data_IF_063828607198
#
_entry.id   IF_063828607198
#
_cell.length_a   1.000
_cell.length_b   1.000
_cell.length_c   1.000
_cell.angle_alpha   90.00
_cell.angle_beta   90.00
_cell.angle_gamma   90.00
#
_symmetry.space_group_name_H-M   'P 1'
#
loop_
_entity.id
_entity.type
_entity.pdbx_description
1 polymer ?
#
# COMPACT_ATOMS: atom_id res chain seq x y z
N UNK A 1 17.47 23.30 -48.01
CA UNK A 1 16.98 21.38 -47.58
C UNK A 1 16.25 21.03 -46.46
N UNK A 2 15.03 20.80 -46.17
CA UNK A 2 13.94 20.55 -45.26
C UNK A 2 14.24 19.34 -44.24
N UNK A 3 13.99 19.52 -43.05
CA UNK A 3 13.73 18.55 -42.37
C UNK A 3 14.62 17.97 -41.08
N UNK A 4 14.05 17.46 -39.78
CA UNK A 4 12.92 17.91 -39.11
C UNK A 4 13.31 17.77 -37.94
N UNK A 5 12.86 18.19 -36.66
CA UNK A 5 12.95 18.41 -35.32
C UNK A 5 11.65 16.80 -35.01
N UNK A 6 12.40 16.25 -34.04
CA UNK A 6 11.80 14.88 -33.69
C UNK A 6 12.19 15.30 -31.90
N UNK A 7 11.32 15.88 -30.98
CA UNK A 7 11.18 15.48 -29.36
C UNK A 7 10.49 14.51 -29.40
N UNK A 8 11.00 13.52 -28.71
CA UNK A 8 10.47 12.16 -28.18
C UNK A 8 10.03 12.19 -27.02
N UNK A 9 8.22 11.64 -27.21
CA UNK A 9 8.22 12.01 -25.65
C UNK A 9 8.45 10.81 -24.77
N UNK A 10 8.71 11.01 -23.99
CA UNK A 10 8.96 10.33 -23.13
C UNK A 10 7.40 9.92 -21.83
N UNK A 11 7.35 8.79 -22.53
CA UNK A 11 6.17 7.87 -22.09
C UNK A 11 6.31 7.95 -20.36
N UNK A 12 4.86 8.44 -19.87
CA UNK A 12 4.85 7.76 -18.47
C UNK A 12 4.07 6.38 -18.38
N UNK A 13 4.92 5.78 -17.98
CA UNK A 13 4.63 4.12 -17.71
C UNK A 13 3.89 4.60 -16.21
N UNK A 14 2.47 4.83 -16.36
CA UNK A 14 1.37 4.24 -15.31
C UNK A 14 1.44 2.83 -15.55
N UNK A 15 2.20 2.24 -14.02
CA UNK A 15 1.76 0.98 -14.44
C UNK A 15 0.49 1.10 -13.23
N UNK A 16 -0.59 0.53 -14.18
CA UNK A 16 -2.26 0.54 -13.41
C UNK A 16 -1.97 -0.85 -12.54
N UNK A 17 -2.53 -0.66 -11.55
CA UNK A 17 -2.88 -1.56 -10.79
C UNK A 17 -4.55 -2.29 -11.30
N UNK A 18 -4.08 -3.32 -11.79
CA UNK A 18 -4.93 -4.25 -12.23
C UNK A 18 -5.59 -5.17 -10.90
N UNK A 19 -6.71 -4.76 -10.33
CA UNK A 19 -7.92 -4.65 -9.18
C UNK A 19 -8.36 -6.31 -9.52
N UNK A 20 -7.34 -7.52 -9.70
CA UNK A 20 -8.31 -8.78 -9.47
C UNK A 20 -9.16 -9.44 -8.06
N UNK A 21 -9.93 -9.22 -7.45
CA UNK A 21 -10.59 -9.28 -6.26
C UNK A 21 -11.37 -10.44 -6.46
N UNK A 22 -11.24 -11.56 -6.12
CA UNK A 22 -12.16 -12.95 -6.26
C UNK A 22 -12.86 -12.25 -4.83
N UNK A 23 -13.95 -12.04 -4.76
CA UNK A 23 -15.21 -12.13 -4.01
C UNK A 23 -16.56 -12.98 -3.43
N UNK A 24 -16.04 -13.72 -2.37
CA UNK A 24 -16.99 -14.91 -1.64
C UNK A 24 -18.39 -14.06 -1.55
N UNK A 25 -19.64 -14.32 -2.18
CA UNK A 25 -20.65 -12.96 -1.52
C UNK A 25 -20.82 -13.27 -0.18
N UNK A 26 -20.52 -12.48 1.01
CA UNK A 26 -20.64 -12.14 1.75
C UNK A 26 -22.66 -10.98 2.07
N UNK A 27 -23.27 -11.40 2.76
CA UNK A 27 -24.56 -10.95 3.24
C UNK A 27 -24.38 -9.01 3.18
N UNK A 28 -24.68 -8.40 2.91
CA UNK A 28 -25.14 -6.88 2.97
C UNK A 28 -26.15 -6.72 4.15
N UNK A 29 -24.94 -6.49 4.99
CA UNK A 29 -26.16 -6.25 6.39
C UNK A 29 -25.52 -4.71 6.42
N UNK A 30 -26.81 -3.71 6.22
CA UNK A 30 -26.85 -2.41 6.89
C UNK A 30 -26.05 -2.16 7.83
N UNK A 31 -24.53 -2.25 7.68
CA UNK A 31 -24.15 -2.00 8.92
C UNK A 31 -23.96 -0.66 9.57
N UNK A 32 -24.34 -0.89 10.91
CA UNK A 32 -24.81 0.00 11.80
C UNK A 32 -23.53 0.70 12.28
N UNK A 33 -22.18 0.34 12.08
CA UNK A 33 -21.29 1.09 11.97
C UNK A 33 -21.17 2.27 11.47
N UNK A 34 -20.31 3.46 11.68
CA UNK A 34 -20.21 5.15 11.28
C UNK A 34 -19.02 5.31 11.02
N UNK A 35 -18.13 3.98 11.09
CA UNK A 35 -16.72 4.53 11.03
C UNK A 35 -15.99 3.18 11.05
N UNK A 36 -14.76 3.25 10.88
CA UNK A 36 -13.61 1.95 10.75
C UNK A 36 -12.45 2.88 11.07
N UNK A 37 -11.53 2.22 11.70
CA UNK A 37 -10.02 2.20 12.51
C UNK A 37 -9.16 1.24 11.90
N UNK A 38 -8.44 1.72 10.98
CA UNK A 38 -7.03 1.04 10.78
C UNK A 38 -6.25 0.83 12.30
N UNK A 39 -6.49 0.30 12.79
CA UNK A 39 -5.51 -0.02 14.32
C UNK A 39 -4.41 -0.90 13.98
N UNK A 40 -3.91 -1.39 13.19
CA UNK A 40 -2.29 -2.10 12.64
C UNK A 40 -2.38 -2.43 11.15
N UNK A 41 -1.39 -2.23 10.73
CA UNK A 41 -0.85 -2.70 9.74
C UNK A 41 0.80 -3.75 10.29
N UNK A 42 0.26 -4.80 9.00
CA UNK A 42 1.92 -5.54 9.07
C UNK A 42 2.25 -5.72 7.96
N UNK A 43 3.44 -5.86 7.51
CA UNK A 43 4.16 -6.16 6.41
C UNK A 43 4.64 -7.46 6.83
N UNK A 44 4.29 -8.62 6.70
CA UNK A 44 4.58 -10.07 7.45
C UNK A 44 5.94 -10.68 5.94
N UNK A 45 5.50 -9.99 5.18
CA UNK A 45 6.76 -10.94 3.69
C UNK A 45 6.96 -10.16 2.55
N UNK A 46 8.23 -9.66 2.57
CA UNK A 46 8.31 -9.22 0.75
C UNK A 46 9.45 -10.03 0.55
N UNK A 47 9.29 -10.15 -0.96
CA UNK A 47 10.47 -10.61 -2.13
C UNK A 47 12.20 -10.12 -1.47
N UNK A 48 12.99 -10.60 -1.65
CA UNK A 48 14.56 -9.79 -2.03
C UNK A 48 14.47 -8.80 -2.89
N UNK A 49 13.96 -8.95 -3.67
CA UNK A 49 14.70 -8.29 -5.13
C UNK A 49 12.68 -8.06 -5.41
N UNK A 50 12.71 -6.61 -6.34
CA UNK A 50 11.82 -5.71 -6.92
C UNK A 50 11.58 -6.98 -8.40
N UNK A 51 10.30 -6.37 -8.41
CA UNK A 51 9.75 -7.26 -9.54
C UNK A 51 10.64 -7.03 -10.90
N UNK A 52 11.72 -6.15 -10.88
CA UNK A 52 12.20 -5.71 -11.96
C UNK A 52 14.10 -6.48 -11.83
N UNK A 53 14.26 -7.21 -10.89
CA UNK A 53 14.95 -8.40 -9.97
C UNK A 53 16.24 -6.78 -9.47
N UNK A 54 15.83 -5.89 -9.54
CA UNK A 54 16.81 -4.98 -8.92
C UNK A 54 16.71 -4.86 -7.32
N UNK A 55 17.81 -4.37 -5.98
CA UNK A 55 17.44 -4.41 -5.18
C UNK A 55 16.75 -3.83 -4.46
N UNK A 56 16.09 -3.65 -3.10
CA UNK A 56 15.34 -2.41 -2.37
C UNK A 56 16.51 -1.31 -2.43
N UNK A 57 17.63 -2.09 -2.03
CA UNK A 57 18.57 -0.38 -1.17
C UNK A 57 19.62 -1.07 -2.00
N UNK A 58 20.86 -0.46 -1.91
CA UNK A 58 22.65 -1.21 -1.96
C UNK A 58 22.92 -2.34 -1.05
N UNK A 59 22.90 -3.08 -0.91
CA UNK A 59 23.14 -4.50 -0.26
C UNK A 59 24.50 -4.19 -0.20
N UNK A 60 25.46 -4.01 -0.93
CA UNK A 60 26.97 -4.20 -1.05
C UNK A 60 27.53 -2.91 0.07
N UNK A 61 26.76 -1.73 0.22
CA UNK A 61 26.52 -0.88 0.96
C UNK A 61 26.32 -0.55 2.13
N UNK A 62 25.49 -2.50 2.52
CA UNK A 62 25.00 -2.71 4.19
C UNK A 62 23.90 -2.10 4.22
N UNK A 63 22.98 -1.22 3.21
CA UNK A 63 21.76 -0.71 2.82
C UNK A 63 20.48 -2.22 3.05
N UNK A 64 19.78 -2.05 3.80
CA UNK A 64 17.95 -2.47 3.77
C UNK A 64 17.25 -1.99 3.47
N UNK A 65 15.62 -2.13 3.26
CA UNK A 65 14.96 -1.43 2.94
C UNK A 65 14.43 -0.97 4.09
N UNK A 66 14.07 0.62 3.80
CA UNK A 66 13.33 1.51 5.08
C UNK A 66 11.86 1.61 4.88
N UNK A 67 11.41 1.00 5.35
CA UNK A 67 9.76 0.17 5.11
C UNK A 67 9.22 1.74 6.01
N UNK A 68 7.99 2.19 5.04
CA UNK A 68 6.84 3.33 5.73
C UNK A 68 5.62 2.95 5.16
N UNK A 69 4.43 3.70 5.53
CA UNK A 69 3.30 3.18 5.00
C UNK A 69 2.57 4.53 4.76
N UNK A 70 1.63 4.58 3.54
CA UNK A 70 0.90 5.95 3.37
C UNK A 70 -0.77 5.10 2.98
N UNK A 71 -1.44 5.81 3.26
CA UNK A 71 -3.07 5.75 3.59
C UNK A 71 -3.56 6.89 2.56
N UNK A 72 -4.12 5.89 1.29
CA UNK A 72 -4.70 6.75 0.09
C UNK A 72 -6.45 6.65 0.26
N UNK A 73 -7.53 8.04 -0.03
CA UNK A 73 -8.62 7.63 -0.42
C UNK A 73 -8.60 7.60 -2.47
N UNK A 74 -9.03 6.32 -2.62
CA UNK A 74 -8.77 5.81 -4.02
C UNK A 74 -9.65 6.37 -4.72
N UNK A 75 -10.79 6.82 -4.47
CA UNK A 75 -12.41 7.53 -5.02
C UNK A 75 -12.36 8.69 -5.28
N UNK A 76 -11.67 9.58 -3.87
CA UNK A 76 -11.39 10.76 -4.05
C UNK A 76 -9.75 11.44 -4.58
N UNK A 77 -8.89 10.29 -5.34
CA UNK A 77 -7.48 10.54 -5.43
C UNK A 77 -6.73 11.31 -4.57
N UNK A 78 -7.10 10.95 -3.33
CA UNK A 78 -6.29 12.04 -2.67
C UNK A 78 -5.41 11.02 -1.41
N UNK A 79 -3.87 11.55 -1.28
CA UNK A 79 -3.19 10.87 0.27
C UNK A 79 -4.00 11.48 1.42
N UNK A 80 -4.48 10.78 2.66
CA UNK A 80 -5.09 10.59 3.46
C UNK A 80 -3.85 10.89 4.83
N UNK A 81 -2.75 10.02 4.70
CA UNK A 81 -1.77 9.94 5.66
C UNK A 81 -0.54 9.68 5.06
N UNK A 82 0.76 10.19 5.26
CA UNK A 82 2.12 9.54 4.86
C UNK A 82 2.70 9.88 6.13
N UNK A 83 3.87 9.20 6.07
CA UNK A 83 4.97 9.78 7.71
C UNK A 83 6.32 8.95 7.02
N UNK A 84 6.50 8.93 6.17
CA UNK A 84 8.19 8.77 5.99
C UNK A 84 9.37 8.82 6.94
N UNK A 85 8.95 10.01 7.94
CA UNK A 85 9.63 10.24 9.01
C UNK A 85 9.99 8.89 10.22
N UNK A 86 8.88 8.38 10.48
CA UNK A 86 8.46 7.47 10.81
C UNK A 86 9.01 5.82 10.39
N UNK A 87 9.26 5.87 9.45
CA UNK A 87 9.72 3.97 8.63
C UNK A 87 10.54 3.65 9.59
N UNK A 88 10.69 2.21 9.24
CA UNK A 88 11.37 0.90 10.07
C UNK A 88 12.59 0.83 9.23
N UNK A 89 13.64 1.19 9.64
CA UNK A 89 15.02 1.51 9.13
C UNK A 89 15.43 0.23 8.82
N UNK A 90 16.22 -0.04 7.81
CA UNK A 90 17.24 -1.35 7.64
C UNK A 90 16.44 -2.50 7.54
N UNK A 91 14.98 -2.73 7.74
CA UNK A 91 14.33 -4.18 7.15
C UNK A 91 14.89 -5.24 6.89
N UNK A 92 15.08 -6.42 7.51
CA UNK A 92 16.14 -7.21 7.33
C UNK A 92 15.21 -8.52 5.71
N UNK A 93 15.50 -8.77 4.93
CA UNK A 93 14.83 -10.17 4.34
C UNK A 93 14.08 -10.84 4.83
N UNK A 94 13.05 -11.09 4.52
CA UNK A 94 12.17 -12.11 5.37
C UNK A 94 11.50 -11.63 6.54
N UNK A 95 12.30 -9.93 6.41
CA UNK A 95 11.97 -8.79 8.21
C UNK A 95 10.48 -8.62 8.19
N UNK A 96 9.45 -8.18 9.19
CA UNK A 96 8.40 -7.92 9.63
C UNK A 96 8.07 -6.62 10.20
N UNK A 97 7.66 -5.98 9.22
CA UNK A 97 7.40 -4.29 9.73
C UNK A 97 5.68 -4.13 10.62
N UNK A 98 5.73 -3.45 11.44
CA UNK A 98 4.46 -3.26 12.10
C UNK A 98 3.82 -2.04 12.42
N UNK A 99 2.97 -1.30 11.87
CA UNK A 99 2.60 0.49 12.33
C UNK A 99 0.97 0.19 12.99
N UNK A 100 0.61 1.03 13.85
CA UNK A 100 -0.26 1.37 14.48
C UNK A 100 -0.66 2.89 14.29
N UNK A 101 -1.43 3.24 13.24
CA UNK A 101 -1.81 4.21 13.62
C UNK A 101 -3.01 5.23 13.74
N UNK A 102 -3.84 4.16 13.79
CA UNK A 102 -5.02 4.30 15.00
C UNK A 102 -6.05 4.86 14.02
N UNK A 103 -5.86 4.80 12.49
CA UNK A 103 -6.88 6.14 11.33
C UNK A 103 -7.76 5.56 11.17
N UNK A 104 -8.66 6.94 11.69
CA UNK A 104 -10.13 6.94 11.23
C UNK A 104 -10.56 6.94 9.93
N UNK A 105 -11.54 5.93 8.98
CA UNK A 105 -12.08 6.71 8.40
C UNK A 105 -13.26 6.27 8.21
N UNK A 106 -14.33 7.88 8.35
CA UNK A 106 -15.92 8.24 8.64
C UNK A 106 -16.75 7.89 7.42
N UNK A 107 -16.00 8.24 6.03
CA UNK A 107 -16.81 7.89 4.79
C UNK A 107 -16.60 6.80 4.74
N UNK A 108 -17.48 5.88 4.69
CA UNK A 108 -17.67 3.82 4.49
C UNK A 108 -18.44 3.95 2.80
N UNK A 109 -18.27 4.95 1.72
CA UNK A 109 -19.27 4.75 1.07
C UNK A 109 -17.21 5.23 -0.25
N UNK A 110 -16.75 5.24 0.27
CA UNK A 110 -15.04 5.26 -0.71
C UNK A 110 -14.21 3.82 -0.32
N UNK A 111 -13.44 3.89 -1.18
CA UNK A 111 -12.46 2.99 -1.32
C UNK A 111 -11.16 3.72 -0.60
N UNK A 112 -9.99 2.55 -0.13
CA UNK A 112 -9.05 3.41 0.77
C UNK A 112 -8.38 2.17 0.30
N UNK A 113 -6.88 2.44 -0.16
CA UNK A 113 -5.82 2.22 -0.12
C UNK A 113 -4.35 2.09 0.75
N UNK A 114 -4.07 1.09 1.49
CA UNK A 114 -3.08 0.94 3.01
C UNK A 114 -2.16 0.55 1.86
N UNK A 115 -0.68 1.38 1.38
CA UNK A 115 0.14 1.58 0.32
C UNK A 115 1.62 1.23 1.73
N UNK A 116 1.95 -0.25 1.71
CA UNK A 116 4.20 -0.11 1.89
C UNK A 116 5.27 0.30 0.69
N UNK A 117 5.76 1.59 1.32
CA UNK A 117 7.10 1.84 0.75
C UNK A 117 8.02 1.50 1.02
N UNK A 118 8.96 1.55 0.26
CA UNK A 118 10.52 1.78 0.66
C UNK A 118 10.97 3.00 0.60
N UNK A 119 11.53 3.79 1.47
CA UNK A 119 12.14 5.26 1.37
C UNK A 119 13.38 5.29 0.74
N UNK A 120 13.38 6.16 -0.22
CA UNK A 120 14.60 6.69 -0.97
C UNK A 120 14.86 8.03 -0.54
N UNK A 121 16.04 8.65 -0.30
CA UNK A 121 16.35 10.06 -0.01
C UNK A 121 16.82 10.74 -1.51
N UNK A 122 16.77 9.87 -2.26
CA UNK A 122 17.35 10.46 -3.66
C UNK A 122 16.60 10.40 -4.61
N UNK A 123 15.90 9.74 -4.69
CA UNK A 123 15.17 9.13 -6.28
C UNK A 123 13.47 9.00 -5.18
N UNK A 124 12.21 8.82 -6.42
CA UNK A 124 10.92 8.21 -5.76
C UNK A 124 11.21 7.13 -4.39
N UNK A 125 9.93 7.01 -3.80
CA UNK A 125 9.81 6.06 -2.92
C UNK A 125 9.54 4.80 -3.89
N UNK A 126 9.92 3.57 -3.62
CA UNK A 126 9.58 1.97 -4.22
C UNK A 126 8.33 1.72 -3.87
N UNK A 127 7.31 1.04 -4.32
CA UNK A 127 5.84 0.97 -3.63
C UNK A 127 6.21 -0.83 -3.30
N UNK A 128 6.39 -1.48 -2.49
CA UNK A 128 6.28 -2.91 -1.66
C UNK A 128 5.14 -3.11 -2.54
N UNK A 129 4.07 -3.22 -1.52
CA UNK A 129 2.83 -3.55 -1.62
C UNK A 129 1.42 -2.92 -1.38
N UNK A 130 0.27 -3.40 -1.88
CA UNK A 130 -0.73 -2.43 -1.12
C UNK A 130 -1.85 -3.56 -0.93
N UNK A 131 -3.27 -3.26 0.34
CA UNK A 131 -4.03 -3.59 0.45
C UNK A 131 -5.29 -2.81 0.07
N UNK A 132 -6.31 -2.72 -0.45
CA UNK A 132 -7.33 -1.91 -0.56
C UNK A 132 -8.82 -2.37 0.11
N UNK A 133 -8.99 -1.72 0.85
CA UNK A 133 -10.24 -1.26 2.05
C UNK A 133 -11.14 -0.73 1.32
N UNK A 134 -12.84 -1.31 0.75
CA UNK A 134 -13.45 -1.17 0.69
C UNK A 134 -14.13 -1.17 1.81
N UNK A 135 -14.95 -0.32 2.31
CA UNK A 135 -15.57 -0.57 3.43
C UNK A 135 -16.77 -1.22 3.74
N UNK A 136 -17.76 -0.84 2.13
CA UNK A 136 -19.12 -1.15 1.51
C UNK A 136 -18.81 -2.36 1.50
N UNK A 137 -17.72 -2.96 1.31
CA UNK A 137 -17.63 -4.75 1.38
C UNK A 137 -16.95 -5.23 1.97
N UNK A 138 -15.96 -4.59 2.81
CA UNK A 138 -15.57 -4.84 3.83
C UNK A 138 -16.05 -5.40 5.24
N UNK A 139 -17.17 -4.70 5.79
CA UNK A 139 -18.05 -4.66 6.33
C UNK A 139 -18.18 -5.66 7.56
N UNK A 140 -17.59 -5.46 8.87
CA UNK A 140 -17.64 -6.28 9.57
C UNK A 140 -16.66 -7.26 9.37
N UNK A 141 -15.57 -7.24 8.96
CA UNK A 141 -14.27 -7.60 8.57
C UNK A 141 -13.38 -7.11 10.10
N UNK A 142 -12.60 -8.38 10.71
CA UNK A 142 -11.62 -7.22 12.02
C UNK A 142 -10.53 -7.67 11.46
N UNK A 143 -10.02 -7.96 9.90
CA UNK A 143 -8.62 -8.30 9.71
C UNK A 143 -8.90 -8.37 7.98
N UNK A 144 -8.02 -7.75 7.35
CA UNK A 144 -7.92 -8.41 5.66
C UNK A 144 -6.24 -8.71 5.76
N UNK A 145 -6.45 -9.53 4.68
CA UNK A 145 -5.60 -10.09 4.05
C UNK A 145 -4.39 -10.07 2.84
N UNK A 146 -3.69 -9.83 2.63
CA UNK A 146 -2.96 -9.67 0.47
C UNK A 146 -2.03 -10.40 0.71
N UNK A 147 -1.88 -11.54 -0.40
CA UNK A 147 -0.82 -11.99 -0.45
C UNK A 147 -0.46 -11.13 -2.08
N UNK A 148 0.54 -11.00 -2.54
CA UNK A 148 0.85 -11.09 -4.30
C UNK A 148 2.58 -11.20 -4.41
N UNK A 149 3.13 -11.71 -5.26
CA UNK A 149 4.34 -11.27 -5.40
C UNK A 149 5.25 -11.54 -4.70
N UNK A 150 5.56 -12.58 -3.62
CA UNK A 150 6.06 -12.93 -2.88
C UNK A 150 5.64 -11.72 -1.12
N UNK A 151 5.05 -10.80 -1.93
CA UNK A 151 4.47 -10.00 0.00
C UNK A 151 3.31 -10.49 0.09
N UNK A 152 3.19 -10.42 1.64
CA UNK A 152 2.20 -10.78 2.80
C UNK A 152 1.77 -9.32 3.48
N UNK A 153 0.57 -8.55 3.28
CA UNK A 153 0.00 -7.74 4.19
C UNK A 153 -0.70 -7.93 4.91
N UNK A 154 -1.06 -7.74 5.79
CA UNK A 154 -1.94 -7.66 7.28
C UNK A 154 -2.72 -6.32 7.58
N UNK A 155 -3.72 -5.87 8.03
CA UNK A 155 -4.66 -4.65 8.71
C UNK A 155 -5.30 -5.28 9.15
N UNK A 156 -5.46 -4.70 10.13
CA UNK A 156 -6.72 -5.00 11.08
C UNK A 156 -7.38 -3.93 11.57
N UNK A 157 -9.13 -4.16 11.58
CA UNK A 157 -9.86 -3.38 11.69
C UNK A 157 -10.46 -3.27 12.74
N UNK A 158 -10.99 -2.01 12.93
CA UNK A 158 -11.92 -2.27 14.25
C UNK A 158 -13.15 -1.37 14.21
N UNK A 159 -14.54 -1.84 13.74
CA UNK A 159 -15.55 -1.07 13.52
C UNK A 159 -16.11 -0.80 14.31
N UNK A 160 -16.96 0.54 14.37
CA UNK A 160 -17.79 1.61 15.29
C UNK A 160 -18.71 2.24 14.72
N UNK A 161 -20.05 2.33 15.69
CA UNK A 161 -20.86 2.96 15.97
C UNK A 161 -20.58 3.75 16.27
#
# INVERSE_FOLDING_TARGET
MRLANTLGPLIFAATACILLSFSTAGQSTESGNKRVIISNIQLLKFPELKTDGRRWDNYWGGYLPDVYFVIKNVTAKKIMYSNPSRRIENLKLHGTAEFSPGFVINDLTQTYAICLYDYDSITENDLIGSIVLSPAIDAGQNTLTWEKDGVLLRIKLEWKD
#
